data_IF_439926516728
#
_entry.id   IF_439926516728
#
_cell.length_a   1.000
_cell.length_b   1.000
_cell.length_c   1.000
_cell.angle_alpha   90.00
_cell.angle_beta   90.00
_cell.angle_gamma   90.00
#
_symmetry.space_group_name_H-M   'P 1'
#
loop_
_entity.id
_entity.type
_entity.pdbx_description
1 polymer ?
#
# COMPACT_ATOMS: atom_id res chain seq x y z
N UNK A 1 -48.24 -10.95 18.48
CA UNK A 1 -47.05 -10.43 18.90
C UNK A 1 -46.71 -9.19 17.99
N UNK A 2 -46.54 -8.88 17.61
CA UNK A 2 -45.59 -7.94 16.76
C UNK A 2 -43.86 -7.30 17.32
N UNK A 3 -43.43 -8.00 16.98
CA UNK A 3 -42.00 -7.71 17.65
C UNK A 3 -40.80 -6.69 16.51
N UNK A 4 -41.03 -5.92 17.25
CA UNK A 4 -39.94 -4.25 17.14
C UNK A 4 -38.77 -4.77 16.02
N UNK A 5 -38.49 -4.46 14.92
CA UNK A 5 -36.78 -4.77 14.37
C UNK A 5 -36.29 -3.45 15.15
N UNK A 6 -34.60 -3.61 15.25
CA UNK A 6 -34.71 -3.04 15.96
C UNK A 6 -33.92 -1.98 14.66
N UNK A 7 -34.01 -0.22 14.42
CA UNK A 7 -33.43 0.36 13.63
C UNK A 7 -31.84 0.21 14.25
N UNK A 8 -30.70 0.29 13.68
CA UNK A 8 -29.70 0.71 13.57
C UNK A 8 -29.18 2.12 13.55
N UNK A 9 -29.25 2.77 14.94
CA UNK A 9 -28.42 3.89 14.45
C UNK A 9 -27.13 4.33 14.42
N UNK A 10 -26.39 4.00 13.60
CA UNK A 10 -25.28 4.97 13.76
C UNK A 10 -25.31 6.23 14.32
N UNK A 11 -24.57 5.95 15.23
CA UNK A 11 -24.26 7.22 16.28
C UNK A 11 -22.94 8.15 16.48
N UNK A 12 -23.13 8.93 15.27
CA UNK A 12 -21.96 9.81 15.51
C UNK A 12 -21.36 10.27 16.95
N UNK A 13 -20.26 9.94 16.66
CA UNK A 13 -19.47 10.28 17.92
C UNK A 13 -19.20 11.73 18.33
N UNK A 14 -19.48 12.82 19.08
CA UNK A 14 -19.25 14.22 18.86
C UNK A 14 -18.17 14.35 19.33
N UNK A 15 -17.16 15.55 18.85
CA UNK A 15 -16.17 16.01 19.33
C UNK A 15 -16.26 16.60 20.38
N UNK A 16 -15.86 16.75 21.71
CA UNK A 16 -15.55 17.50 22.93
C UNK A 16 -15.28 18.71 22.77
N UNK A 17 -15.75 19.63 23.10
CA UNK A 17 -15.75 21.63 23.27
C UNK A 17 -14.14 21.46 23.83
N UNK A 18 -13.53 21.98 23.28
CA UNK A 18 -12.39 23.09 23.86
C UNK A 18 -11.62 23.74 22.67
N UNK A 19 -11.65 24.90 22.85
CA UNK A 19 -10.43 25.60 22.05
C UNK A 19 -11.19 26.39 21.43
N UNK A 20 -11.63 27.48 21.49
CA UNK A 20 -12.17 28.85 20.86
C UNK A 20 -10.82 29.83 21.02
N UNK A 21 -10.53 29.99 19.81
CA UNK A 21 -9.26 31.06 19.24
C UNK A 21 -9.69 31.51 17.69
N UNK A 22 -10.05 32.72 17.93
CA UNK A 22 -10.54 33.59 16.96
C UNK A 22 -9.73 33.50 15.71
N UNK A 23 -10.32 33.45 14.64
CA UNK A 23 -9.41 33.61 13.41
C UNK A 23 -10.40 34.81 12.85
N UNK A 24 -9.64 35.38 12.53
CA UNK A 24 -10.26 36.52 11.29
C UNK A 24 -10.82 36.19 9.77
N UNK A 25 -12.19 36.01 9.40
CA UNK A 25 -12.51 35.29 8.24
C UNK A 25 -12.08 36.64 6.98
N UNK A 26 -11.29 35.98 5.79
CA UNK A 26 -11.33 36.64 5.19
C UNK A 26 -12.43 37.93 4.27
N UNK A 27 -12.36 38.42 4.17
CA UNK A 27 -13.08 39.62 2.86
C UNK A 27 -13.70 38.37 1.83
N UNK A 28 -14.42 38.74 1.40
CA UNK A 28 -15.60 37.64 0.38
C UNK A 28 -15.00 38.34 -1.30
N UNK A 29 -14.04 38.52 -1.82
CA UNK A 29 -13.61 38.83 -3.20
C UNK A 29 -12.99 37.97 -3.62
N UNK A 30 -13.31 36.93 -4.36
CA UNK A 30 -12.61 36.20 -5.53
C UNK A 30 -13.22 34.76 -5.76
N UNK A 31 -14.49 34.65 -5.39
CA UNK A 31 -14.86 33.33 -6.26
C UNK A 31 -15.51 33.62 -7.50
N UNK A 32 -15.07 33.56 -8.81
CA UNK A 32 -15.57 33.78 -9.88
C UNK A 32 -16.90 31.97 -10.22
N UNK A 33 -17.84 32.67 -10.75
CA UNK A 33 -18.58 31.52 -10.68
C UNK A 33 -18.12 30.68 -11.66
N UNK A 34 -17.90 29.40 -11.74
CA UNK A 34 -18.02 28.87 -13.03
C UNK A 34 -18.99 28.48 -13.01
N UNK A 35 -19.81 29.22 -14.04
CA UNK A 35 -20.67 28.99 -15.02
C UNK A 35 -21.06 28.31 -16.06
N UNK A 36 -20.98 27.19 -15.79
CA UNK A 36 -21.35 26.10 -16.88
C UNK A 36 -22.23 26.12 -17.89
N UNK A 37 -22.31 26.76 -18.85
CA UNK A 37 -23.31 27.15 -19.57
C UNK A 37 -24.26 26.19 -20.17
N UNK A 38 -25.52 26.42 -19.95
CA UNK A 38 -26.51 25.35 -20.10
C UNK A 38 -26.59 25.42 -21.29
N UNK A 39 -26.18 25.23 -22.05
CA UNK A 39 -25.93 24.80 -23.84
C UNK A 39 -25.00 23.17 -23.86
N UNK A 40 -24.68 23.01 -22.63
CA UNK A 40 -23.98 21.54 -22.91
C UNK A 40 -24.61 20.31 -22.49
N UNK A 41 -26.34 20.84 -21.76
CA UNK A 41 -27.02 19.59 -21.50
C UNK A 41 -28.43 19.73 -21.93
N UNK A 42 -28.40 19.35 -23.14
CA UNK A 42 -29.31 19.80 -23.66
C UNK A 42 -29.63 18.67 -24.06
N UNK A 43 -30.49 18.42 -24.39
CA UNK A 43 -31.14 17.20 -24.94
C UNK A 43 -30.80 16.30 -24.89
N UNK A 44 -31.42 15.20 -24.75
CA UNK A 44 -30.80 13.80 -24.25
C UNK A 44 -30.93 13.85 -26.23
N UNK A 45 -29.62 13.58 -27.19
CA UNK A 45 -29.86 13.19 -28.32
C UNK A 45 -28.33 13.03 -28.58
N UNK A 46 -28.08 11.73 -28.51
CA UNK A 46 -27.08 10.39 -29.07
C UNK A 46 -25.59 10.53 -28.01
N UNK A 47 -26.16 9.76 -27.12
CA UNK A 47 -24.70 8.53 -26.24
C UNK A 47 -23.21 9.20 -26.04
N UNK A 48 -23.26 10.06 -25.38
CA UNK A 48 -21.59 10.53 -24.85
C UNK A 48 -21.90 10.59 -23.14
N UNK A 49 -21.20 9.65 -23.04
CA UNK A 49 -21.14 9.49 -21.00
C UNK A 49 -21.28 11.13 -20.44
N UNK A 50 -22.22 11.56 -19.54
CA UNK A 50 -21.81 12.90 -19.11
C UNK A 50 -20.47 12.34 -18.33
N UNK A 51 -19.49 13.04 -18.55
CA UNK A 51 -18.02 12.75 -17.82
C UNK A 51 -17.99 14.01 -16.55
N UNK A 52 -18.18 13.83 -15.52
CA UNK A 52 -18.04 14.89 -13.96
C UNK A 52 -16.59 15.11 -14.30
N UNK A 53 -16.27 16.25 -14.99
CA UNK A 53 -15.09 17.08 -14.59
C UNK A 53 -14.74 17.60 -13.41
N UNK A 54 -15.08 16.77 -12.05
CA UNK A 54 -14.69 17.61 -10.74
C UNK A 54 -13.07 17.22 -10.45
N UNK A 55 -12.59 18.19 -9.39
CA UNK A 55 -11.60 17.79 -8.87
C UNK A 55 -11.36 18.17 -7.61
N UNK A 56 -12.62 18.66 -6.78
CA UNK A 56 -12.75 19.01 -5.13
C UNK A 56 -14.03 18.62 -4.91
N UNK A 57 -14.78 18.53 -3.62
CA UNK A 57 -15.42 17.79 -2.87
C UNK A 57 -16.62 18.91 -3.11
N UNK A 58 -16.32 20.70 -3.11
CA UNK A 58 -17.32 21.42 -3.49
C UNK A 58 -18.16 21.68 -5.10
N UNK A 59 -17.12 21.29 -6.08
CA UNK A 59 -17.25 21.17 -7.50
C UNK A 59 -18.20 19.65 -7.47
N UNK A 60 -18.31 18.55 -6.76
CA UNK A 60 -18.90 17.35 -6.49
C UNK A 60 -20.67 17.74 -6.03
N UNK A 61 -20.65 18.58 -4.94
CA UNK A 61 -21.32 19.11 -4.36
C UNK A 61 -22.28 19.79 -5.56
N UNK A 62 -21.54 20.93 -5.94
CA UNK A 62 -22.31 21.80 -6.92
C UNK A 62 -22.89 21.08 -8.20
N UNK A 63 -22.61 19.59 -8.80
CA UNK A 63 -23.20 19.29 -9.76
C UNK A 63 -23.93 17.70 -9.23
N UNK A 64 -23.89 17.44 -7.62
CA UNK A 64 -25.18 16.56 -7.15
C UNK A 64 -26.33 17.68 -7.67
N UNK A 65 -25.93 19.00 -6.83
CA UNK A 65 -27.02 19.77 -6.52
C UNK A 65 -27.87 20.03 -8.20
N UNK A 66 -27.23 19.82 -9.41
CA UNK A 66 -27.68 20.33 -10.88
C UNK A 66 -28.17 18.79 -10.98
N UNK A 67 -27.64 17.60 -10.48
CA UNK A 67 -28.19 16.46 -11.16
C UNK A 67 -29.41 16.38 -10.48
N UNK A 68 -30.01 16.59 -8.83
CA UNK A 68 -30.99 16.81 -8.30
C UNK A 68 -32.33 17.64 -8.85
N UNK A 69 -32.10 18.34 -9.73
CA UNK A 69 -32.64 19.76 -10.27
C UNK A 69 -32.98 18.84 -11.98
N UNK A 70 -32.35 18.23 -12.17
CA UNK A 70 -32.09 17.50 -13.58
C UNK A 70 -33.32 16.48 -13.36
N UNK A 71 -33.54 15.85 -12.38
CA UNK A 71 -34.23 14.21 -12.32
C UNK A 71 -33.21 13.13 -11.96
N UNK A 72 -31.91 13.75 -12.36
CA UNK A 72 -31.13 12.72 -12.94
C UNK A 72 -30.51 11.29 -11.53
N UNK A 73 -31.55 11.69 -10.21
CA UNK A 73 -31.01 11.15 -9.51
C UNK A 73 -30.76 9.43 -9.40
N UNK A 74 -31.77 9.44 -9.93
CA UNK A 74 -32.16 7.65 -10.98
C UNK A 74 -30.98 7.19 -11.78
N UNK A 75 -30.31 7.95 -12.39
CA UNK A 75 -29.33 7.69 -13.14
C UNK A 75 -28.60 6.51 -12.55
N UNK A 76 -28.48 5.28 -12.57
CA UNK A 76 -27.15 4.56 -12.05
C UNK A 76 -25.98 5.46 -12.74
N UNK A 77 -25.22 5.57 -13.76
CA UNK A 77 -24.08 5.54 -14.48
C UNK A 77 -23.96 7.03 -13.59
N UNK A 78 -24.96 8.16 -13.48
CA UNK A 78 -24.50 9.30 -12.82
C UNK A 78 -24.38 9.16 -11.36
N UNK A 79 -25.08 8.27 -10.41
CA UNK A 79 -24.79 8.13 -8.97
C UNK A 79 -23.18 7.19 -8.95
N UNK A 80 -22.92 6.52 -10.21
CA UNK A 80 -21.86 5.30 -10.06
C UNK A 80 -20.37 6.35 -10.04
N UNK A 81 -20.66 7.81 -10.77
CA UNK A 81 -19.42 8.42 -10.92
C UNK A 81 -19.19 9.74 -9.66
N UNK A 82 -21.16 10.02 -9.04
CA UNK A 82 -20.49 10.84 -8.04
C UNK A 82 -20.20 9.60 -6.39
N UNK A 83 -20.26 8.83 -6.43
CA UNK A 83 -20.02 7.71 -5.27
C UNK A 83 -18.54 7.32 -5.46
N UNK A 84 -18.03 7.23 -6.80
CA UNK A 84 -16.44 6.79 -6.69
C UNK A 84 -16.12 7.79 -6.30
N UNK A 85 -16.17 8.58 -7.18
CA UNK A 85 -15.25 10.72 -6.14
C UNK A 85 -15.93 10.51 -5.14
N UNK A 86 -16.73 10.54 -4.27
CA UNK A 86 -16.83 11.00 -2.68
C UNK A 86 -15.78 10.23 -2.00
N UNK A 87 -15.74 8.51 -2.62
CA UNK A 87 -15.62 7.56 -1.75
C UNK A 87 -13.82 7.04 -2.19
N UNK A 88 -13.62 7.25 -2.61
CA UNK A 88 -12.47 7.12 -3.39
C UNK A 88 -11.41 7.63 -4.11
N UNK A 89 -11.61 9.03 -4.27
CA UNK A 89 -10.44 10.21 -4.90
C UNK A 89 -9.89 10.81 -3.88
N UNK A 90 -8.82 11.02 -3.63
CA UNK A 90 -7.63 12.09 -3.09
C UNK A 90 -8.26 12.79 -2.11
N UNK A 91 -9.64 13.26 -2.66
CA UNK A 91 -10.02 14.85 -2.03
C UNK A 91 -11.97 13.90 -1.31
N UNK A 92 -11.75 12.48 -0.78
CA UNK A 92 -12.94 11.38 -0.37
C UNK A 92 -13.38 12.30 0.85
N UNK A 93 -15.01 12.19 1.14
CA UNK A 93 -15.62 12.66 1.56
C UNK A 93 -16.55 11.25 2.29
N UNK A 94 -15.87 10.45 3.08
CA UNK A 94 -17.09 8.69 3.50
C UNK A 94 -18.19 9.56 3.72
N UNK A 95 -18.09 10.44 4.57
CA UNK A 95 -20.23 10.76 5.07
C UNK A 95 -20.82 11.00 4.32
N UNK A 96 -20.31 12.12 3.25
CA UNK A 96 -20.94 12.23 2.00
C UNK A 96 -21.55 11.36 1.06
N UNK A 97 -20.38 10.22 0.86
CA UNK A 97 -20.39 8.95 0.20
C UNK A 97 -21.43 7.82 0.63
N UNK A 98 -21.57 7.53 1.73
CA UNK A 98 -22.64 7.01 2.70
C UNK A 98 -23.96 7.74 2.70
N UNK A 99 -24.25 8.76 2.53
CA UNK A 99 -25.70 9.56 2.38
C UNK A 99 -26.19 9.76 0.36
N UNK A 100 -25.19 9.31 -0.34
CA UNK A 100 -25.31 9.27 -1.37
C UNK A 100 -25.85 7.52 -1.49
N UNK A 101 -25.01 6.36 -1.16
CA UNK A 101 -25.56 5.26 -0.97
C UNK A 101 -26.92 4.86 -0.56
N UNK A 102 -26.89 5.63 0.46
CA UNK A 102 -28.37 5.77 1.93
C UNK A 102 -29.37 6.10 0.91
N UNK A 103 -29.34 7.23 -0.29
CA UNK A 103 -30.29 7.41 -1.21
C UNK A 103 -30.95 7.04 -2.71
N UNK A 104 -30.33 5.50 -2.79
CA UNK A 104 -30.05 4.80 -3.91
C UNK A 104 -31.10 3.85 -3.16
N UNK A 105 -32.63 3.46 -3.90
CA UNK A 105 -33.33 3.00 -3.23
C UNK A 105 -33.09 1.62 -3.44
N UNK A 106 -32.16 0.57 -4.15
CA UNK A 106 -31.91 -1.14 -4.74
C UNK A 106 -30.36 -0.02 -5.37
N UNK A 107 -29.23 -0.34 -4.20
CA UNK A 107 -27.88 -0.21 -4.16
C UNK A 107 -27.57 -1.95 -4.82
N UNK A 108 -26.21 -1.96 -6.07
CA UNK A 108 -26.27 -3.65 -6.51
C UNK A 108 -25.04 -3.68 -5.92
N UNK A 109 -24.64 -4.81 -6.39
CA UNK A 109 -23.25 -4.83 -5.70
C UNK A 109 -21.98 -4.24 -5.79
N UNK A 110 -22.03 -3.30 -6.81
CA UNK A 110 -20.76 -2.19 -7.09
C UNK A 110 -21.04 -1.26 -6.61
N UNK A 111 -22.10 -0.79 -6.17
CA UNK A 111 -22.29 0.64 -4.81
C UNK A 111 -22.18 -0.17 -3.37
N UNK A 112 -22.40 -1.37 -3.49
CA UNK A 112 -21.91 -2.12 -2.14
C UNK A 112 -20.47 -2.19 -2.06
N UNK A 113 -19.59 -2.50 -2.74
CA UNK A 113 -18.18 -2.71 -3.06
C UNK A 113 -17.19 -1.46 -2.34
N UNK A 114 -17.76 -0.82 -3.62
CA UNK A 114 -17.44 0.90 -3.21
C UNK A 114 -16.91 0.95 -1.89
N UNK A 115 -18.67 0.93 -1.56
CA UNK A 115 -18.35 1.70 0.16
C UNK A 115 -17.54 0.87 1.30
N UNK A 116 -17.63 -0.43 0.91
CA UNK A 116 -16.91 -1.69 1.65
C UNK A 116 -15.82 -1.21 1.30
N UNK A 117 -14.70 -0.73 0.49
CA UNK A 117 -13.54 -0.65 0.03
C UNK A 117 -13.19 0.83 0.48
N UNK A 118 -13.98 2.20 0.70
CA UNK A 118 -13.63 3.20 0.88
C UNK A 118 -13.62 3.02 2.68
N UNK A 119 -14.60 1.94 3.31
CA UNK A 119 -14.45 1.96 4.78
C UNK A 119 -12.96 1.52 5.02
N UNK A 120 -12.26 0.39 4.76
CA UNK A 120 -11.20 -0.14 4.32
C UNK A 120 -10.02 0.83 4.19
N UNK A 121 -10.39 1.74 3.50
CA UNK A 121 -9.37 3.10 3.14
C UNK A 121 -9.62 4.05 4.29
N UNK A 122 -10.49 4.37 4.98
CA UNK A 122 -10.71 5.01 6.20
C UNK A 122 -10.81 4.09 7.92
N UNK A 123 -9.82 3.21 7.28
CA UNK A 123 -9.47 2.13 8.29
C UNK A 123 -10.40 2.05 9.44
N UNK A 124 -11.70 0.94 9.00
CA UNK A 124 -12.83 0.64 9.34
C UNK A 124 -13.32 -0.54 9.45
N UNK A 125 -12.33 -1.14 9.18
CA UNK A 125 -12.78 -2.70 9.08
C UNK A 125 -13.70 -3.47 9.23
N UNK A 126 -14.40 -3.06 10.57
CA UNK A 126 -15.73 -3.08 11.17
C UNK A 126 -16.86 -2.47 10.65
N UNK A 127 -16.98 -1.60 10.30
CA UNK A 127 -17.97 -1.38 8.92
C UNK A 127 -18.12 -1.74 7.81
N UNK A 128 -16.79 -2.44 7.13
CA UNK A 128 -16.87 -3.02 5.65
C UNK A 128 -17.75 -4.36 6.51
N UNK A 129 -17.18 -4.76 7.27
CA UNK A 129 -17.47 -6.28 7.44
C UNK A 129 -19.47 -6.31 7.49
N UNK A 130 -20.09 -5.39 8.52
CA UNK A 130 -20.92 -4.59 8.90
C UNK A 130 -22.02 -4.29 7.11
N UNK A 131 -21.53 -3.82 6.34
CA UNK A 131 -22.11 -3.45 5.22
C UNK A 131 -22.05 -4.51 4.03
N UNK A 132 -20.66 -5.42 4.22
CA UNK A 132 -20.99 -6.61 3.45
C UNK A 132 -22.29 -7.77 4.28
N UNK A 133 -22.48 -7.48 5.69
CA UNK A 133 -23.72 -8.55 6.07
C UNK A 133 -25.04 -7.87 5.74
N UNK A 134 -25.03 -6.22 5.42
CA UNK A 134 -26.37 -5.69 5.39
C UNK A 134 -26.49 -6.20 3.61
N UNK A 135 -25.68 -6.09 3.03
CA UNK A 135 -25.49 -6.67 1.17
C UNK A 135 -26.31 -7.79 1.33
N UNK A 136 -26.34 -8.91 2.44
CA UNK A 136 -26.66 -10.55 1.84
C UNK A 136 -28.18 -10.41 2.68
N UNK A 137 -28.07 -9.52 3.81
CA UNK A 137 -29.54 -9.46 3.82
C UNK A 137 -30.63 -8.80 2.93
N UNK A 138 -30.15 -7.93 1.91
CA UNK A 138 -30.39 -7.73 1.05
C UNK A 138 -30.56 -8.37 0.07
N UNK A 139 -30.71 -9.71 -0.39
CA UNK A 139 -30.39 -10.39 -1.48
C UNK A 139 -29.37 -9.72 -2.56
N UNK A 140 -28.21 -9.18 -2.38
CA UNK A 140 -27.34 -8.47 -2.97
C UNK A 140 -26.26 -9.59 -3.00
N UNK A 141 -26.10 -10.57 -4.57
CA UNK A 141 -24.68 -11.21 -4.09
C UNK A 141 -23.76 -10.70 -4.42
N UNK A 142 -22.65 -10.91 -3.74
CA UNK A 142 -21.34 -10.81 -4.00
C UNK A 142 -20.76 -11.37 -5.02
N UNK A 143 -19.41 -10.81 -5.08
CA UNK A 143 -18.70 -10.83 -6.54
C UNK A 143 -17.48 -10.94 -6.09
N UNK A 144 -16.93 -11.10 -7.70
CA UNK A 144 -15.01 -10.70 -7.84
C UNK A 144 -14.57 -10.15 -6.98
N UNK A 145 -15.28 -8.64 -6.60
CA UNK A 145 -14.84 -7.56 -6.23
C UNK A 145 -14.78 -7.25 -4.94
N UNK A 146 -16.16 -8.32 -4.25
CA UNK A 146 -16.31 -8.11 -3.08
C UNK A 146 -15.43 -8.68 -1.84
N UNK A 147 -15.19 -10.04 -2.11
CA UNK A 147 -14.11 -10.87 -1.76
C UNK A 147 -12.61 -10.48 -1.43
N UNK A 148 -12.25 -10.25 -2.35
CA UNK A 148 -10.68 -9.71 -1.30
C UNK A 148 -11.37 -8.34 -0.94
N UNK A 149 -11.92 -7.44 -0.63
CA UNK A 149 -12.51 -6.14 0.52
C UNK A 149 -12.79 -7.03 1.30
N UNK A 150 -13.56 -7.80 1.53
CA UNK A 150 -14.01 -8.21 3.12
C UNK A 150 -13.20 -8.84 3.13
N UNK A 151 -12.07 -10.06 2.89
CA UNK A 151 -11.11 -10.79 3.66
C UNK A 151 -9.57 -10.03 3.86
N UNK A 152 -10.06 -9.02 3.51
CA UNK A 152 -8.82 -8.02 3.83
C UNK A 152 -9.61 -7.30 5.18
N UNK A 153 -10.70 -6.69 5.34
CA UNK A 153 -11.40 -6.47 6.45
C UNK A 153 -10.94 -7.17 7.91
N UNK A 154 -11.45 -8.56 7.42
CA UNK A 154 -10.82 -9.30 8.43
C UNK A 154 -9.65 -9.77 8.85
N UNK A 155 -8.67 -9.12 7.86
CA UNK A 155 -7.08 -9.62 8.47
C UNK A 155 -6.74 -8.09 9.40
N UNK A 156 -7.56 -7.16 9.14
CA UNK A 156 -7.53 -5.63 9.55
C UNK A 156 -8.39 -5.79 11.12
N UNK A 157 -9.67 -5.95 10.97
CA UNK A 157 -10.25 -6.65 12.08
C UNK A 157 -9.68 -7.31 13.33
N UNK A 158 -8.82 -8.41 12.81
CA UNK A 158 -8.13 -8.88 13.40
C UNK A 158 -9.04 -10.64 14.21
N UNK A 159 -9.96 -11.12 13.21
CA UNK A 159 -10.70 -11.99 13.52
C UNK A 159 -10.65 -13.07 12.50
N UNK A 160 -9.81 -14.38 12.78
CA UNK A 160 -9.53 -15.19 11.70
C UNK A 160 -10.94 -16.02 11.79
N UNK A 161 -12.24 -15.81 13.04
CA UNK A 161 -13.22 -16.69 13.02
C UNK A 161 -14.22 -16.48 12.11
N UNK A 162 -14.27 -14.97 12.27
CA UNK A 162 -14.99 -14.44 10.91
C UNK A 162 -14.33 -14.69 9.33
N UNK A 163 -13.01 -14.73 9.46
CA UNK A 163 -12.54 -15.05 8.18
C UNK A 163 -12.26 -16.29 7.83
N UNK A 164 -13.10 -17.46 8.64
CA UNK A 164 -13.44 -18.84 8.01
C UNK A 164 -14.58 -18.74 7.95
N UNK A 165 -15.43 -18.04 8.51
CA UNK A 165 -17.06 -17.99 7.83
C UNK A 165 -16.59 -17.37 6.17
N UNK A 166 -16.45 -15.77 6.11
CA UNK A 166 -16.05 -15.34 4.98
C UNK A 166 -15.60 -16.13 3.95
N UNK A 167 -14.36 -17.39 4.30
CA UNK A 167 -13.81 -18.53 3.76
C UNK A 167 -15.65 -19.10 2.98
N UNK A 168 -15.38 -20.22 3.95
CA UNK A 168 -17.04 -20.55 3.86
C UNK A 168 -17.76 -19.70 2.69
N UNK A 169 -18.13 -19.16 3.00
CA UNK A 169 -18.75 -18.15 1.80
C UNK A 169 -18.54 -17.81 0.41
N UNK A 170 -17.12 -17.68 0.13
CA UNK A 170 -16.50 -17.65 -1.06
C UNK A 170 -16.83 -19.33 -1.38
N UNK A 171 -16.80 -20.13 -0.66
CA UNK A 171 -17.01 -21.84 -1.44
C UNK A 171 -18.08 -21.56 -1.90
N UNK A 172 -19.39 -21.45 -0.93
CA UNK A 172 -20.50 -21.79 -1.10
C UNK A 172 -21.52 -20.80 -2.24
N UNK A 173 -20.40 -19.62 -2.67
CA UNK A 173 -21.20 -19.00 -3.36
C UNK A 173 -20.30 -18.83 -4.82
N UNK A 174 -19.51 -20.48 -4.78
CA UNK A 174 -18.43 -20.76 -6.26
C UNK A 174 -17.71 -20.20 -7.04
N UNK A 175 -17.13 -19.27 -5.34
CA UNK A 175 -15.61 -18.36 -5.82
C UNK A 175 -14.25 -19.08 -5.68
N UNK A 176 -14.74 -20.33 -5.35
CA UNK A 176 -13.45 -21.26 -5.14
C UNK A 176 -12.63 -21.26 -6.28
N UNK A 177 -12.59 -21.12 -7.36
CA UNK A 177 -11.80 -21.27 -8.00
C UNK A 177 -11.03 -19.55 -8.41
N UNK A 178 -11.89 -18.38 -8.11
CA UNK A 178 -11.28 -17.26 -8.18
C UNK A 178 -10.03 -16.72 -7.59
N UNK A 179 -8.92 -16.72 -7.99
CA UNK A 179 -7.64 -16.92 -8.27
C UNK A 179 -7.33 -15.98 -6.90
N UNK A 180 -7.91 -14.45 -6.95
CA UNK A 180 -7.32 -13.56 -6.09
C UNK A 180 -7.89 -13.33 -4.92
N UNK A 181 -9.66 -13.92 -4.75
CA UNK A 181 -10.09 -14.39 -3.45
C UNK A 181 -9.18 -15.19 -2.83
N UNK A 182 -8.88 -16.58 -3.73
CA UNK A 182 -7.73 -17.40 -2.69
C UNK A 182 -6.70 -16.65 -2.59
N UNK A 183 -5.62 -15.77 -2.98
CA UNK A 183 -4.57 -15.45 -2.70
C UNK A 183 -5.03 -14.24 -1.71
N UNK A 184 -6.53 -14.07 -1.34
CA UNK A 184 -6.21 -12.90 -0.32
C UNK A 184 -6.83 -14.03 1.09
N UNK A 185 -7.15 -14.97 0.78
CA UNK A 185 -7.55 -16.73 2.15
C UNK A 185 -5.90 -16.69 2.15
N UNK A 186 -4.69 -16.96 1.36
CA UNK A 186 -3.59 -17.96 1.27
C UNK A 186 -3.24 -16.21 2.65
N UNK A 187 -2.93 -15.18 2.31
CA UNK A 187 -2.33 -14.04 2.78
C UNK A 187 -3.52 -14.28 4.24
N UNK A 188 -4.70 -13.95 4.45
CA UNK A 188 -5.24 -13.88 5.79
C UNK A 188 -4.95 -15.04 6.55
N UNK A 189 -5.08 -16.31 5.96
CA UNK A 189 -4.69 -17.59 6.96
C UNK A 189 -3.13 -17.53 7.49
N UNK A 190 -2.38 -16.82 6.70
CA UNK A 190 -0.83 -16.89 7.25
C UNK A 190 -0.50 -15.69 8.00
N UNK A 191 -1.30 -14.46 8.00
CA UNK A 191 -0.99 -13.50 8.95
C UNK A 191 -1.47 -14.06 10.33
N UNK A 192 -2.39 -14.92 9.89
CA UNK A 192 -3.14 -15.29 11.69
C UNK A 192 -2.10 -16.69 12.24
N UNK A 193 -1.34 -16.78 11.74
CA UNK A 193 -0.38 -18.41 11.84
C UNK A 193 -1.03 -19.50 11.33
N UNK A 194 -2.26 -19.74 10.54
CA UNK A 194 -3.38 -20.73 10.28
C UNK A 194 -2.03 -21.16 9.20
N UNK A 195 -1.11 -22.10 9.17
CA UNK A 195 -0.46 -22.42 8.28
C UNK A 195 -0.80 -23.39 7.03
N UNK A 196 -1.63 -24.67 8.46
CA UNK A 196 -2.46 -25.35 7.07
C UNK A 196 -2.97 -24.85 6.65
N UNK A 197 -4.52 -24.23 7.15
CA UNK A 197 -5.39 -23.70 6.22
C UNK A 197 -5.11 -23.09 5.42
N UNK A 198 -3.84 -22.30 5.35
CA UNK A 198 -3.20 -21.37 3.93
C UNK A 198 -2.74 -22.37 3.29
N UNK A 199 -2.17 -23.83 3.58
CA UNK A 199 -1.59 -24.80 2.78
C UNK A 199 -2.70 -25.12 2.09
N UNK A 200 -3.51 -25.68 2.91
CA UNK A 200 -5.14 -26.43 1.70
C UNK A 200 -5.55 -25.45 1.08
N UNK A 201 -6.10 -24.37 1.06
CA UNK A 201 -6.12 -23.26 0.10
C UNK A 201 -5.48 -23.23 -1.10
N UNK A 202 -4.08 -23.25 -1.11
CA UNK A 202 -2.77 -23.00 -2.02
C UNK A 202 -3.01 -24.55 -2.85
N UNK A 203 -3.12 -25.68 -2.03
CA UNK A 203 -3.31 -26.93 -3.00
C UNK A 203 -4.73 -27.44 -3.29
N UNK A 204 -5.38 -26.29 -2.98
CA UNK A 204 -7.19 -26.94 -3.69
C UNK A 204 -7.50 -25.95 -4.49
N UNK A 205 -6.43 -24.92 -5.11
CA UNK A 205 -6.40 -23.94 -6.29
C UNK A 205 -6.13 -24.66 -7.39
N UNK A 206 -7.59 -24.65 -8.60
CA UNK A 206 -7.26 -25.44 -9.73
C UNK A 206 -6.18 -25.02 -10.40
N UNK A 207 -5.24 -23.59 -10.30
CA UNK A 207 -4.33 -23.15 -10.72
C UNK A 207 -3.66 -22.07 -10.18
N UNK A 208 -2.06 -22.99 -9.49
CA UNK A 208 -1.46 -22.04 -8.57
C UNK A 208 -0.39 -21.01 -9.50
N UNK A 209 -1.01 -19.93 -8.90
CA UNK A 209 0.31 -19.00 -9.55
C UNK A 209 1.24 -18.51 -9.17
N UNK A 210 2.12 -17.93 -9.10
CA UNK A 210 3.83 -17.37 -8.84
C UNK A 210 3.10 -16.45 -7.52
N UNK A 211 1.92 -15.63 -7.66
CA UNK A 211 1.50 -14.91 -6.80
C UNK A 211 1.26 -15.85 -5.14
N UNK A 212 0.08 -16.90 -5.88
CA UNK A 212 -0.28 -17.60 -4.43
C UNK A 212 0.95 -18.10 -3.91
N UNK A 213 1.91 -18.91 -4.49
CA UNK A 213 3.63 -19.57 -3.94
C UNK A 213 3.63 -18.54 -3.04
N UNK A 214 4.41 -17.18 -3.70
CA UNK A 214 4.94 -16.33 -3.06
C UNK A 214 4.08 -15.65 -1.90
N UNK A 215 3.19 -15.57 -2.01
CA UNK A 215 2.15 -15.02 -0.60
C UNK A 215 2.20 -15.94 0.54
N UNK A 216 2.75 -17.25 0.72
CA UNK A 216 2.38 -18.10 1.24
C UNK A 216 4.52 -17.82 1.77
N UNK A 217 5.10 -18.13 0.91
CA UNK A 217 6.31 -17.87 0.90
C UNK A 217 6.13 -16.58 2.40
N UNK A 218 6.09 -15.66 1.99
CA UNK A 218 6.08 -14.30 2.22
C UNK A 218 5.54 -14.26 3.89
N UNK A 219 4.15 -15.09 3.72
CA UNK A 219 3.33 -14.93 5.04
C UNK A 219 4.58 -16.19 6.14
N UNK A 220 5.17 -16.85 5.81
CA UNK A 220 6.33 -17.87 7.09
C UNK A 220 7.30 -16.91 7.37
N UNK A 221 7.83 -16.35 6.22
CA UNK A 221 8.87 -15.24 6.76
C UNK A 221 8.61 -14.55 7.74
N UNK A 222 7.67 -13.96 7.06
CA UNK A 222 6.59 -12.79 8.14
C UNK A 222 7.05 -13.05 10.01
N UNK A 223 7.19 -14.43 10.15
CA UNK A 223 6.87 -14.82 11.25
C UNK A 223 7.99 -15.85 11.73
N UNK A 224 8.73 -15.11 10.61
CA UNK A 224 10.27 -16.19 11.30
C UNK A 224 10.52 -17.49 10.83
N UNK A 225 9.40 -18.53 10.32
CA UNK A 225 9.25 -19.70 9.75
C UNK A 225 10.09 -19.99 8.24
N UNK A 226 11.41 -19.43 8.43
CA UNK A 226 11.97 -19.31 6.88
C UNK A 226 12.47 -20.85 6.45
N UNK A 227 12.46 -21.85 7.48
CA UNK A 227 12.79 -23.07 6.95
C UNK A 227 11.29 -23.72 6.30
N UNK A 228 10.16 -23.20 6.75
CA UNK A 228 9.16 -23.51 6.10
C UNK A 228 8.65 -23.23 4.73
N UNK A 229 9.11 -21.85 4.82
CA UNK A 229 9.04 -20.89 3.84
C UNK A 229 9.72 -21.58 2.33
N UNK A 230 11.37 -21.97 2.68
CA UNK A 230 12.18 -22.85 1.92
C UNK A 230 11.54 -24.08 1.02
N UNK A 231 10.79 -25.09 2.21
CA UNK A 231 10.01 -26.03 2.05
C UNK A 231 8.96 -25.81 0.76
N UNK A 232 8.28 -24.29 1.13
CA UNK A 232 6.94 -24.26 0.34
C UNK A 232 7.45 -23.73 -1.56
N UNK A 233 8.78 -23.00 -1.06
CA UNK A 233 9.65 -22.45 -2.44
C UNK A 233 10.16 -23.95 -3.05
N UNK A 234 10.46 -25.17 -2.36
CA UNK A 234 11.00 -26.15 -3.08
C UNK A 234 9.76 -27.05 -3.94
N UNK A 235 8.62 -26.70 -3.12
CA UNK A 235 7.45 -27.62 -3.92
C UNK A 235 6.96 -26.92 -4.62
N UNK A 236 7.27 -25.74 -5.41
CA UNK A 236 7.18 -25.00 -6.59
C UNK A 236 7.18 -25.35 -7.57
N UNK A 237 6.12 -25.90 -8.66
CA UNK A 237 6.37 -26.56 -9.94
C UNK A 237 7.38 -25.96 -11.25
N UNK A 238 7.61 -24.14 -10.62
CA UNK A 238 7.80 -23.70 -11.74
C UNK A 238 8.76 -22.57 -10.59
N UNK A 239 9.95 -21.47 -11.20
CA UNK A 239 10.13 -20.64 -10.47
C UNK A 239 10.43 -19.32 -11.29
N UNK A 240 10.19 -17.95 -11.40
CA UNK A 240 10.18 -16.91 -12.04
C UNK A 240 11.00 -16.20 -11.00
N UNK A 241 11.80 -14.88 -11.56
CA UNK A 241 12.03 -14.05 -10.66
C UNK A 241 11.57 -13.50 -9.26
N UNK A 242 10.36 -13.15 -9.06
CA UNK A 242 9.90 -13.05 -8.09
C UNK A 242 9.44 -13.93 -7.07
N UNK A 243 9.68 -15.52 -7.12
CA UNK A 243 9.57 -16.46 -6.44
C UNK A 243 11.16 -16.59 -5.87
N UNK A 244 12.09 -16.34 -6.51
CA UNK A 244 13.45 -16.14 -5.95
C UNK A 244 13.56 -15.63 -5.17
N UNK A 245 13.18 -14.09 -5.39
CA UNK A 245 13.25 -12.85 -4.66
C UNK A 245 12.65 -12.79 -3.64
N UNK A 246 11.48 -13.71 -3.22
CA UNK A 246 10.64 -14.14 -1.85
C UNK A 246 11.32 -15.04 -1.47
N UNK A 247 11.93 -15.85 -1.62
CA UNK A 247 13.03 -16.90 -0.80
C UNK A 247 14.20 -15.98 -0.66
N UNK A 248 14.84 -15.13 -1.34
CA UNK A 248 16.12 -14.52 -0.78
C UNK A 248 15.73 -13.76 0.62
N UNK A 249 14.35 -12.64 -0.03
CA UNK A 249 14.04 -11.68 1.08
C UNK A 249 13.78 -12.71 2.20
N UNK A 250 13.56 -13.47 2.55
CA UNK A 250 12.76 -14.90 3.48
C UNK A 250 14.43 -14.77 4.38
N UNK A 251 15.50 -15.61 3.69
CA UNK A 251 16.90 -15.08 4.28
C UNK A 251 17.26 -14.23 4.42
N UNK A 252 17.17 -12.83 3.90
CA UNK A 252 17.49 -12.00 4.19
C UNK A 252 16.97 -11.40 5.49
N UNK A 253 15.59 -11.10 5.64
CA UNK A 253 14.80 -11.13 6.64
C UNK A 253 15.54 -11.92 8.25
N UNK A 254 15.31 -12.87 7.64
CA UNK A 254 16.01 -13.98 9.43
C UNK A 254 17.18 -13.66 8.85
N UNK A 255 18.37 -13.27 8.64
CA UNK A 255 19.72 -12.67 9.54
C UNK A 255 20.32 -13.51 8.66
N UNK A 256 20.05 -14.88 7.67
CA UNK A 256 20.25 -15.92 7.49
C UNK A 256 21.28 -15.73 5.89
N UNK A 257 21.92 -14.40 6.50
CA UNK A 257 22.72 -13.89 4.74
C UNK A 257 23.75 -14.92 3.64
N UNK A 258 24.38 -16.51 4.56
CA UNK A 258 25.15 -17.13 3.64
C UNK A 258 23.69 -17.62 2.93
N UNK A 259 22.54 -17.93 3.83
CA UNK A 259 21.73 -19.01 2.28
C UNK A 259 21.33 -17.94 1.55
N UNK A 260 20.91 -16.91 2.06
CA UNK A 260 20.58 -16.01 1.06
C UNK A 260 21.83 -15.94 -0.09
N UNK A 261 22.84 -15.88 0.09
CA UNK A 261 23.78 -15.72 -1.09
C UNK A 261 24.34 -17.13 -1.76
N UNK A 262 24.36 -18.30 -0.98
CA UNK A 262 24.16 -20.08 -1.55
C UNK A 262 22.93 -19.67 -2.82
N UNK A 263 21.27 -18.96 -2.34
CA UNK A 263 20.15 -19.36 -2.71
C UNK A 263 20.66 -18.39 -4.15
N UNK A 264 20.75 -17.28 -3.83
CA UNK A 264 21.13 -16.39 -5.23
C UNK A 264 22.32 -16.66 -6.20
N UNK A 265 23.29 -17.64 -6.06
CA UNK A 265 24.28 -18.06 -6.96
C UNK A 265 23.18 -19.07 -7.53
N UNK A 266 22.29 -20.40 -6.70
CA UNK A 266 21.54 -21.28 -7.71
C UNK A 266 20.38 -20.68 -8.48
N UNK A 267 19.96 -19.23 -8.11
CA UNK A 267 19.63 -18.49 -8.65
C UNK A 267 19.75 -18.47 -9.93
N UNK A 268 20.90 -17.92 -10.30
CA UNK A 268 22.21 -17.30 -11.66
C UNK A 268 22.50 -18.68 -12.22
N UNK A 269 22.51 -20.20 -12.06
CA UNK A 269 22.85 -20.90 -12.12
C UNK A 269 21.86 -21.46 -13.42
N UNK A 270 20.73 -21.38 -12.72
CA UNK A 270 19.61 -21.62 -13.62
C UNK A 270 18.72 -20.65 -14.62
N UNK A 271 19.79 -19.88 -14.44
CA UNK A 271 19.67 -18.70 -15.96
C UNK A 271 18.70 -17.45 -15.26
N UNK A 272 18.48 -17.34 -14.11
CA UNK A 272 17.25 -16.48 -14.22
C UNK A 272 18.26 -14.83 -13.86
N UNK A 273 17.34 -14.30 -15.01
CA UNK A 273 18.41 -12.89 -14.50
C UNK A 273 18.36 -12.08 -13.23
N UNK A 274 19.39 -11.27 -13.05
CA UNK A 274 18.86 -10.28 -11.27
C UNK A 274 18.09 -9.17 -12.42
N UNK A 275 16.95 -9.18 -11.33
CA UNK A 275 15.97 -7.75 -11.87
C UNK A 275 16.97 -6.72 -10.88
N UNK A 276 15.89 -5.53 -10.83
CA UNK A 276 16.06 -5.09 -9.85
C UNK A 276 15.72 -4.71 -8.54
N UNK A 277 14.90 -5.73 -8.08
CA UNK A 277 13.85 -6.15 -6.55
C UNK A 277 15.19 -7.04 -5.94
N UNK A 278 15.57 -8.42 -7.01
CA UNK A 278 16.55 -8.78 -6.08
C UNK A 278 17.84 -8.48 -5.91
N UNK A 279 18.33 -7.77 -6.91
CA UNK A 279 19.51 -6.37 -6.54
C UNK A 279 19.39 -6.00 -5.57
N UNK A 280 18.18 -5.15 -5.25
CA UNK A 280 18.18 -4.49 -3.91
C UNK A 280 18.15 -5.41 -2.26
N UNK A 281 17.30 -6.40 -2.72
CA UNK A 281 17.58 -7.72 -1.91
C UNK A 281 18.94 -8.41 -1.28
N UNK A 282 19.68 -8.22 -2.23
CA UNK A 282 21.37 -8.75 -2.42
C UNK A 282 21.84 -7.74 -1.79
N UNK A 283 21.74 -6.17 -1.99
CA UNK A 283 22.45 -5.31 -1.23
C UNK A 283 22.46 -5.12 0.15
N UNK A 284 20.81 -5.67 0.36
CA UNK A 284 20.60 -5.73 1.63
C UNK A 284 21.43 -6.43 2.46
N UNK A 285 21.13 -8.01 1.76
CA UNK A 285 22.09 -9.09 2.22
C UNK A 285 23.50 -8.75 2.42
N UNK A 286 24.30 -7.51 1.59
CA UNK A 286 25.73 -7.32 1.69
C UNK A 286 25.71 -6.60 3.22
N UNK A 287 24.74 -5.64 3.08
CA UNK A 287 25.04 -4.83 4.34
C UNK A 287 24.79 -5.76 5.86
N UNK A 288 23.86 -6.15 5.39
CA UNK A 288 24.00 -7.09 7.11
C UNK A 288 25.43 -8.18 7.25
N UNK A 289 25.90 -8.54 6.16
CA UNK A 289 27.46 -9.08 6.47
C UNK A 289 28.92 -8.07 6.10
N UNK A 290 28.45 -7.48 5.69
CA UNK A 290 29.64 -6.16 5.51
C UNK A 290 30.05 -6.69 4.31
N UNK A 291 29.34 -7.34 3.31
CA UNK A 291 29.83 -7.83 2.21
C UNK A 291 30.60 -6.87 1.23
N UNK A 292 31.62 -6.02 1.04
CA UNK A 292 31.70 -4.67 1.01
C UNK A 292 31.64 -5.34 -1.33
N UNK A 293 32.79 -6.40 -1.38
CA UNK A 293 33.19 -6.92 -2.41
C UNK A 293 31.56 -7.33 -3.40
N UNK A 294 31.34 -8.13 -2.74
CA UNK A 294 29.83 -8.68 -3.55
C UNK A 294 28.49 -7.91 -3.50
N UNK A 295 28.80 -6.23 -2.97
CA UNK A 295 28.16 -5.36 -2.74
C UNK A 295 28.35 -4.35 -4.38
N UNK A 296 29.84 -4.28 -4.67
CA UNK A 296 30.66 -3.40 -5.66
C UNK A 296 29.75 -4.49 -7.07
N UNK A 297 29.96 -5.76 -6.93
CA UNK A 297 30.20 -6.28 -7.90
C UNK A 297 28.40 -6.52 -8.79
N UNK A 298 27.69 -5.96 -7.19
CA UNK A 298 25.97 -5.97 -7.65
C UNK A 298 26.19 -4.65 -7.91
N UNK A 299 25.81 -4.15 -7.54
CA UNK A 299 26.32 -2.57 -8.03
C UNK A 299 26.82 -2.56 -9.79
N UNK A 300 28.20 -3.11 -9.79
CA UNK A 300 28.91 -2.55 -11.75
C UNK A 300 27.80 -3.69 -12.41
N UNK A 301 27.24 -4.94 -11.80
CA UNK A 301 26.06 -5.15 -12.54
C UNK A 301 24.61 -4.65 -12.50
N UNK A 302 24.61 -3.89 -11.85
CA UNK A 302 22.89 -2.53 -12.22
C UNK A 302 23.79 -1.67 -13.64
N UNK A 303 25.06 -1.54 -13.53
CA UNK A 303 25.59 -0.26 -13.99
C UNK A 303 25.60 -0.61 -15.49
N UNK A 304 26.43 -1.74 -15.83
CA UNK A 304 26.76 -3.02 -16.65
C UNK A 304 25.47 -3.33 -17.63
N UNK A 305 24.05 -3.64 -16.70
CA UNK A 305 22.82 -3.84 -17.20
C UNK A 305 21.64 -2.76 -17.95
N UNK A 306 21.82 -1.99 -17.26
CA UNK A 306 21.43 -0.31 -17.53
C UNK A 306 20.08 -0.37 -16.62
N UNK A 307 20.53 -0.87 -15.39
CA UNK A 307 18.70 -1.74 -14.83
C UNK A 307 18.75 -0.14 -14.20
N UNK A 308 16.96 0.10 -14.02
CA UNK A 308 16.58 1.08 -13.89
C UNK A 308 17.20 1.78 -12.35
N UNK A 309 17.69 2.68 -11.90
CA UNK A 309 17.81 2.63 -10.70
C UNK A 309 16.26 4.13 -10.05
N UNK A 310 15.96 2.97 -9.38
CA UNK A 310 14.69 4.05 -8.79
C UNK A 310 15.11 4.11 -7.20
N UNK A 311 13.81 5.26 -6.97
CA UNK A 311 14.62 5.34 -5.37
C UNK A 311 14.77 3.99 -4.17
N UNK A 312 14.28 3.30 -4.00
CA UNK A 312 14.62 1.98 -3.34
C UNK A 312 15.75 1.66 -3.68
N UNK A 313 16.21 1.75 -5.02
CA UNK A 313 17.83 0.92 -5.49
C UNK A 313 18.57 1.40 -5.16
N UNK A 314 18.63 2.76 -5.64
CA UNK A 314 19.56 4.27 -5.48
C UNK A 314 20.22 4.42 -3.83
N UNK A 315 18.38 4.09 -3.35
CA UNK A 315 18.99 4.14 -1.66
C UNK A 315 19.84 2.85 -1.01
N UNK A 316 19.35 1.41 -1.40
CA UNK A 316 20.39 0.20 -1.52
C UNK A 316 21.38 0.07 -1.20
N UNK A 317 21.94 0.84 -2.46
CA UNK A 317 23.05 1.17 -3.19
C UNK A 317 24.37 1.88 -2.20
N UNK A 318 23.75 3.31 -1.67
CA UNK A 318 23.91 4.01 -0.98
C UNK A 318 23.97 3.91 0.48
N UNK A 319 23.20 2.86 1.10
CA UNK A 319 22.87 2.04 2.84
C UNK A 319 24.16 0.93 2.95
N UNK A 320 24.26 -0.13 1.48
CA UNK A 320 25.30 -0.60 1.25
C UNK A 320 26.77 -0.28 1.52
N UNK A 321 27.22 0.74 0.67
CA UNK A 321 28.46 1.21 1.12
C UNK A 321 28.80 2.29 2.15
N UNK A 322 27.58 2.99 2.74
CA UNK A 322 27.65 3.17 4.05
C UNK A 322 28.08 2.55 5.32
N UNK A 323 27.39 1.58 5.30
CA UNK A 323 27.29 0.47 6.11
C UNK A 323 28.62 -0.46 6.16
N UNK A 324 28.96 -1.14 4.46
CA UNK A 324 30.38 -1.51 4.31
C UNK A 324 31.70 -0.98 4.74
N UNK A 325 31.34 0.27 5.02
CA UNK A 325 32.56 1.16 5.46
C UNK A 325 33.11 1.60 3.76
N UNK A 326 32.80 2.45 2.86
CA UNK A 326 33.05 2.65 1.83
C UNK A 326 32.18 4.61 1.02
N UNK A 327 32.07 4.74 2.49
CA UNK A 327 31.39 6.32 2.35
C UNK A 327 31.84 7.31 1.17
N UNK A 328 33.28 7.18 0.84
CA UNK A 328 33.65 7.99 -0.39
C UNK A 328 32.39 7.70 -1.88
N UNK A 329 32.50 6.35 -2.27
CA UNK A 329 31.78 5.66 -2.84
C UNK A 329 30.12 5.88 -2.51
N UNK A 330 29.50 5.89 -1.54
CA UNK A 330 28.16 6.26 -1.15
C UNK A 330 28.25 7.82 -2.12
N UNK A 331 28.73 8.70 -1.35
CA UNK A 331 28.85 9.80 -1.88
C UNK A 331 28.68 10.23 -3.48
N UNK A 332 29.61 9.44 -3.78
CA UNK A 332 29.94 9.58 -4.89
C UNK A 332 28.34 9.29 -6.12
N UNK A 333 27.87 8.19 -5.34
CA UNK A 333 26.50 7.26 -5.70
C UNK A 333 25.86 8.60 -5.65
N UNK A 334 25.55 8.93 -4.40
CA UNK A 334 24.38 10.00 -4.19
C UNK A 334 24.34 11.24 -4.84
N UNK A 335 25.90 11.66 -5.13
CA UNK A 335 25.76 13.41 -5.97
C UNK A 335 25.43 12.96 -7.54
N UNK A 336 25.54 11.65 -8.08
CA UNK A 336 25.46 11.39 -9.41
C UNK A 336 23.68 11.09 -9.70
N UNK A 337 22.96 10.76 -8.23
CA UNK A 337 21.38 10.82 -8.73
C UNK A 337 20.86 11.82 -9.08
N UNK A 338 20.22 11.60 -10.35
CA UNK A 338 19.15 13.40 -10.66
C UNK A 338 18.13 13.29 -10.23
N UNK A 339 17.53 12.85 -9.34
CA UNK A 339 16.84 12.97 -8.34
C UNK A 339 16.90 12.20 -7.04
N UNK A 340 16.88 13.40 -5.89
CA UNK A 340 17.30 12.78 -4.59
C UNK A 340 15.84 13.01 -4.04
N UNK A 341 15.24 11.44 -3.46
CA UNK A 341 14.05 11.36 -2.63
C UNK A 341 14.34 11.56 -1.17
N UNK A 342 13.47 11.81 -0.44
CA UNK A 342 13.58 12.22 0.88
C UNK A 342 14.84 10.79 2.12
N UNK A 343 14.61 9.40 0.87
CA UNK A 343 14.74 8.39 1.45
C UNK A 343 16.58 8.50 1.14
N UNK A 344 16.75 8.51 0.30
CA UNK A 344 18.61 8.92 0.02
C UNK A 344 19.27 10.14 0.35
N UNK A 345 18.30 11.02 1.28
CA UNK A 345 19.10 12.15 1.51
C UNK A 345 19.21 11.34 3.47
N UNK A 346 17.97 11.30 3.85
CA UNK A 346 17.93 10.16 4.93
C UNK A 346 19.08 8.99 5.45
N UNK A 347 19.47 8.36 3.94
CA UNK A 347 20.13 7.40 3.73
C UNK A 347 22.10 7.75 4.07
N UNK A 348 22.35 8.90 3.59
CA UNK A 348 23.30 9.71 3.46
C UNK A 348 23.78 10.53 4.78
N UNK A 349 23.01 11.11 4.79
CA UNK A 349 22.59 11.62 6.72
C UNK A 349 23.62 11.24 7.75
N UNK A 350 22.48 9.86 7.56
CA UNK A 350 23.14 8.37 8.59
C UNK A 350 23.86 7.91 8.64
N UNK A 351 24.44 7.74 7.00
CA UNK A 351 25.64 7.24 7.05
C UNK A 351 26.76 8.08 7.13
N UNK A 352 26.86 9.10 7.32
CA UNK A 352 27.76 10.15 7.61
C UNK A 352 27.84 10.20 9.31
N UNK A 353 27.01 10.11 9.82
CA UNK A 353 26.82 10.14 10.86
C UNK A 353 27.06 9.29 11.66
N UNK A 354 27.46 7.60 11.50
CA UNK A 354 27.70 6.41 12.13
C UNK A 354 29.12 6.34 11.44
N UNK A 355 29.48 7.26 10.80
CA UNK A 355 31.11 7.24 10.51
C UNK A 355 31.83 8.26 11.58
N UNK A 356 31.19 9.07 12.12
CA UNK A 356 31.03 10.00 12.66
C UNK A 356 31.84 11.42 12.26
N UNK A 357 31.30 11.60 10.94
CA UNK A 357 31.03 12.86 10.49
C UNK A 357 30.23 13.56 10.98
N UNK A 358 29.66 13.96 11.75
CA UNK A 358 28.43 14.82 12.25
C UNK A 358 28.59 16.37 11.21
N UNK A 359 29.70 16.99 10.98
CA UNK A 359 29.86 18.40 10.65
C UNK A 359 29.40 18.24 8.78
N UNK A 360 29.65 17.00 8.08
CA UNK A 360 29.31 16.77 6.93
C UNK A 360 27.92 16.21 7.18
N UNK A 361 27.13 15.57 7.92
CA UNK A 361 25.97 15.45 8.04
C UNK A 361 25.38 16.47 7.85
N UNK A 362 25.61 17.86 8.88
CA UNK A 362 25.04 18.96 9.16
C UNK A 362 24.76 19.94 7.88
N UNK A 363 25.57 19.78 6.86
CA UNK A 363 26.15 20.37 5.77
C UNK A 363 25.21 19.97 4.53
N UNK A 364 25.41 18.24 4.98
CA UNK A 364 24.24 17.99 3.86
C UNK A 364 22.91 17.96 4.10
N UNK A 365 22.50 18.26 5.16
CA UNK A 365 21.23 18.34 5.42
C UNK A 365 20.75 19.75 5.57
N UNK A 366 21.57 21.04 5.47
CA UNK A 366 21.53 22.65 5.01
C UNK A 366 21.02 22.26 3.41
N UNK A 367 21.87 21.42 2.66
CA UNK A 367 21.63 21.09 1.47
C UNK A 367 20.04 20.66 0.80
N UNK A 368 20.04 19.59 2.08
CA UNK A 368 18.51 18.92 1.79
C UNK A 368 16.98 20.18 1.92
N UNK A 369 17.42 21.18 2.72
CA UNK A 369 16.26 22.03 3.13
C UNK A 369 16.67 23.19 1.77
N UNK A 370 17.57 23.44 1.29
CA UNK A 370 17.74 24.17 -0.06
C UNK A 370 17.01 23.83 -0.76
N UNK A 371 17.14 22.40 -1.17
CA UNK A 371 16.69 21.70 -2.31
C UNK A 371 14.52 21.35 -2.04
N UNK A 372 14.23 22.16 -1.02
CA UNK A 372 12.88 22.20 -0.52
C UNK A 372 12.25 20.99 -0.17
N UNK A 373 12.95 20.07 -0.03
CA UNK A 373 12.53 19.13 0.81
C UNK A 373 12.40 18.77 2.09
N UNK A 374 10.73 18.81 2.29
CA UNK A 374 10.31 18.71 3.90
C UNK A 374 11.17 17.39 5.01
N UNK A 375 12.06 17.95 5.72
CA UNK A 375 12.84 16.57 6.55
C UNK A 375 11.41 15.88 7.33
N UNK A 376 11.86 14.83 8.06
CA UNK A 376 11.18 13.79 8.44
C UNK A 376 11.44 13.16 9.71
N UNK A 377 11.11 12.41 10.37
CA UNK A 377 11.44 12.06 12.00
C UNK A 377 12.84 11.40 11.59
N UNK A 378 13.17 10.57 10.60
CA UNK A 378 14.48 9.53 10.10
C UNK A 378 15.65 10.66 10.43
N UNK A 379 15.34 12.10 9.25
CA UNK A 379 16.50 12.80 8.90
C UNK A 379 16.54 13.51 10.96
N UNK A 380 15.76 13.33 11.48
CA UNK A 380 16.14 14.06 12.60
C UNK A 380 16.84 13.45 13.79
N UNK A 381 16.22 12.16 13.94
CA UNK A 381 16.91 10.91 14.65
C UNK A 381 18.30 11.13 14.05
N UNK A 382 18.58 10.93 12.51
CA UNK A 382 19.77 10.66 12.19
C UNK A 382 21.21 12.03 12.59
N UNK A 383 20.36 13.27 12.26
CA UNK A 383 21.25 14.75 12.96
C UNK A 383 21.11 14.51 14.16
N UNK A 384 20.94 14.08 14.84
CA UNK A 384 20.65 14.15 16.52
C UNK A 384 21.63 12.97 17.06
N UNK A 385 22.02 11.63 16.00
CA UNK A 385 23.12 10.84 15.85
C UNK A 385 24.21 11.52 15.37
N UNK A 386 24.50 12.40 14.21
CA UNK A 386 25.25 12.45 14.21
C UNK A 386 25.76 14.07 15.29
N UNK A 387 25.53 14.55 15.88
CA UNK A 387 25.63 15.59 17.19
C UNK A 387 26.64 14.79 18.05
N UNK A 388 25.71 13.20 18.49
CA UNK A 388 26.29 13.23 19.85
C UNK A 388 27.89 12.36 19.35
N UNK A 389 27.93 12.05 18.60
CA UNK A 389 29.41 11.39 17.95
C UNK A 389 30.43 12.34 17.36
N UNK A 390 30.06 13.99 17.27
CA UNK A 390 30.62 14.50 16.89
C UNK A 390 31.65 15.29 18.32
N UNK A 391 30.36 15.42 19.26
CA UNK A 391 30.58 15.76 21.01
C UNK A 391 32.46 15.06 21.05
N UNK A 392 31.67 13.22 21.19
CA UNK A 392 32.86 12.25 21.59
C UNK A 392 34.55 12.68 21.04
N UNK A 393 34.41 13.57 19.96
CA UNK A 393 35.86 13.66 19.39
C UNK A 393 36.37 14.80 20.22
N UNK A 394 35.67 15.57 20.56
CA UNK A 394 36.04 16.82 20.88
C UNK A 394 36.70 17.10 22.50
N UNK A 395 36.51 15.85 22.97
CA UNK A 395 36.43 15.61 24.60
C UNK A 395 37.84 14.69 24.38
N UNK A 396 38.23 13.76 23.70
CA UNK A 396 39.49 12.73 23.65
C UNK A 396 40.75 13.40 23.13
#
# INVERSE_FOLDING_TARGET
MCGREPRIRVTAATPSKHAERHRRLPSPSSYSPVFIHAQQLXXPSSSSPLQLNCSTMPDLRQYHSQIIRLGLSADKHVMTQLINFSALSNNRDLAYAIKLFDSIPNPDAFFYNTIIKAYLQHLSPTNSILLYSHMLQHSVFPNDFTFPSVIRACCIHDDIQLGKQIHAHVLKLGFGAHVISLNNLIHMYARFQAFEEARCVLYSMPEQNFISWTTLISGYSQWGLVDEAFRVFQSMPERNSASWNAMIAAYVQGNRFHESFALFDRMRAEGVVLDKFVAATMLSACTGLGALEQGKWIHGYIEKKGIEKDSKLATAIIDMYCKCGSLEKALEVFKGLPHKGISSWNCMIGGLAMHGKGEAAIELFKEMEKEMLAPDRITFVNLLSACAHSEKKSTA
#
